data_IF_393464778449
#
_entry.id   IF_393464778449
#
_cell.length_a   1.000
_cell.length_b   1.000
_cell.length_c   1.000
_cell.angle_alpha   90.00
_cell.angle_beta   90.00
_cell.angle_gamma   90.00
#
_symmetry.space_group_name_H-M   'P 1'
#
loop_
_entity.id
_entity.type
_entity.pdbx_description
1 polymer ?
#
# COMPACT_ATOMS: atom_id res chain seq x y z
N UNK A 1 9.92 -18.25 3.21
CA UNK A 1 10.25 -16.82 3.45
C UNK A 1 8.69 -15.85 3.08
N UNK A 2 8.87 -14.87 3.46
CA UNK A 2 7.34 -14.27 3.42
C UNK A 2 8.08 -12.87 3.81
N UNK A 3 7.98 -11.94 2.77
CA UNK A 3 8.51 -10.45 3.14
C UNK A 3 7.21 -9.43 3.23
N UNK A 4 7.42 -8.73 3.96
CA UNK A 4 7.06 -7.37 4.66
C UNK A 4 7.09 -6.34 3.78
N UNK A 5 6.07 -5.71 2.74
CA UNK A 5 5.99 -4.78 2.26
C UNK A 5 4.78 -3.48 3.13
N UNK A 6 5.08 -2.54 3.88
CA UNK A 6 4.04 -1.57 4.82
C UNK A 6 3.63 -0.20 3.67
N UNK A 7 2.89 -0.58 3.17
CA UNK A 7 1.99 0.98 1.94
C UNK A 7 1.39 1.68 2.60
N UNK A 8 1.74 2.99 2.20
CA UNK A 8 1.86 4.63 2.70
C UNK A 8 1.31 4.81 1.17
N UNK A 9 -0.18 5.68 1.55
CA UNK A 9 -0.32 6.66 0.85
C UNK A 9 -0.34 8.11 1.17
N UNK A 10 0.21 8.65 0.14
CA UNK A 10 0.73 10.35 0.03
C UNK A 10 -0.61 10.93 0.02
N UNK A 11 -0.66 11.92 0.93
CA UNK A 11 -1.81 13.30 0.98
C UNK A 11 -0.92 14.24 0.22
N UNK A 12 -1.37 14.48 -1.33
CA UNK A 12 -1.05 15.58 -2.54
C UNK A 12 -0.80 16.72 -2.11
N UNK A 13 -1.83 17.42 -1.01
CA UNK A 13 -2.26 18.34 -0.78
C UNK A 13 -1.08 18.81 0.50
N UNK A 14 -0.44 17.86 1.32
CA UNK A 14 0.11 18.18 2.48
C UNK A 14 1.65 17.46 2.61
N UNK A 15 1.86 16.69 1.02
CA UNK A 15 3.21 15.89 1.16
C UNK A 15 3.05 15.05 2.60
N UNK A 16 2.18 14.66 3.41
CA UNK A 16 2.23 13.80 4.26
C UNK A 16 1.83 12.15 3.99
N UNK A 17 2.24 11.13 4.64
CA UNK A 17 2.24 9.69 4.05
C UNK A 17 1.10 9.35 5.78
N UNK A 18 0.28 8.40 4.92
CA UNK A 18 -0.37 7.98 5.75
C UNK A 18 -0.47 6.00 5.59
N UNK A 19 -0.19 5.55 6.46
CA UNK A 19 0.30 4.11 6.67
C UNK A 19 -1.49 3.23 6.71
N UNK A 20 -1.38 2.61 5.61
CA UNK A 20 -2.88 2.19 4.96
C UNK A 20 -3.00 0.86 4.70
N UNK A 21 -2.21 -0.11 5.12
CA UNK A 21 -2.10 -1.64 4.31
C UNK A 21 -0.48 -2.37 4.93
N UNK A 22 -0.74 -3.56 5.57
CA UNK A 22 0.67 -4.50 5.34
C UNK A 22 0.26 -5.23 4.71
N UNK A 23 1.11 -6.00 3.21
CA UNK A 23 1.03 -6.93 2.69
C UNK A 23 2.32 -7.80 3.09
N UNK A 24 2.04 -8.64 2.79
CA UNK A 24 2.96 -10.07 2.70
C UNK A 24 2.88 -10.91 1.82
N UNK A 25 4.19 -10.47 1.22
CA UNK A 25 4.35 -11.12 -0.15
C UNK A 25 5.17 -12.68 0.27
N UNK A 26 4.20 -13.43 0.71
CA UNK A 26 4.73 -14.82 -0.03
C UNK A 26 5.80 -15.68 -0.86
N UNK A 27 6.38 -16.15 -0.87
CA UNK A 27 7.46 -16.43 -1.65
C UNK A 27 8.50 -16.08 -2.46
N UNK A 28 8.00 -14.62 -2.08
CA UNK A 28 9.14 -13.59 -2.67
C UNK A 28 10.14 -12.65 -1.81
N UNK A 29 11.44 -12.55 -2.28
CA UNK A 29 12.72 -12.61 -1.46
C UNK A 29 12.82 -11.32 -2.19
N UNK A 30 12.87 -11.19 -3.41
CA UNK A 30 13.25 -10.07 -4.36
C UNK A 30 12.24 -8.30 -3.77
N UNK A 31 12.78 -7.44 -3.32
CA UNK A 31 12.24 -6.23 -2.76
C UNK A 31 10.95 -5.58 -3.87
N UNK A 32 11.82 -5.21 -4.94
CA UNK A 32 11.25 -5.04 -6.01
C UNK A 32 9.97 -5.80 -6.28
N UNK A 33 10.02 -7.13 -6.61
CA UNK A 33 8.96 -8.29 -6.71
C UNK A 33 7.94 -7.77 -5.66
N UNK A 34 8.24 -7.87 -4.21
CA UNK A 34 7.34 -7.48 -3.34
C UNK A 34 6.54 -6.37 -3.72
N UNK A 35 7.05 -5.42 -3.76
CA UNK A 35 6.56 -3.89 -4.14
C UNK A 35 5.56 -4.12 -5.05
N UNK A 36 6.07 -4.75 -6.37
CA UNK A 36 4.95 -5.19 -7.21
C UNK A 36 3.86 -5.98 -6.94
N UNK A 37 4.06 -7.01 -5.76
CA UNK A 37 3.15 -7.66 -5.10
C UNK A 37 2.02 -6.77 -4.56
N UNK A 38 2.28 -5.59 -3.66
CA UNK A 38 1.90 -5.05 -2.83
C UNK A 38 1.30 -4.11 -3.29
N UNK A 39 1.98 -3.27 -4.60
CA UNK A 39 1.17 -2.58 -5.61
C UNK A 39 -0.13 -3.22 -6.24
N UNK A 40 0.11 -4.63 -6.92
CA UNK A 40 -1.28 -4.92 -7.55
C UNK A 40 -2.21 -5.18 -6.19
N UNK A 41 -2.11 -5.91 -5.39
CA UNK A 41 -3.10 -6.04 -4.47
C UNK A 41 -3.84 -4.63 -3.58
N UNK A 42 -2.94 -3.62 -3.78
CA UNK A 42 -3.73 -2.47 -3.13
C UNK A 42 -4.45 -1.36 -4.26
N UNK A 43 -4.84 -2.50 -6.13
CA UNK A 43 -4.97 -1.93 -6.59
C UNK A 43 -6.96 -1.76 -6.37
N UNK A 44 -7.58 -1.11 -7.06
CA UNK A 44 -8.91 -0.98 -7.35
C UNK A 44 -9.20 -1.38 -8.93
N UNK A 45 -9.58 -2.44 -8.99
CA UNK A 45 -9.39 -3.32 -10.43
C UNK A 45 -11.03 -3.72 -11.08
N UNK A 46 -11.28 -4.19 -10.30
CA UNK A 46 -12.88 -4.77 -10.36
C UNK A 46 -13.68 -4.40 -9.04
N UNK A 47 -13.14 -4.31 -8.05
CA UNK A 47 -13.91 -4.02 -7.07
C UNK A 47 -13.31 -3.23 -5.91
N UNK A 48 -13.22 -2.55 -4.21
CA UNK A 48 -12.11 -1.97 -3.87
C UNK A 48 -11.75 -3.09 -2.56
N UNK A 49 -10.28 -3.36 -2.97
CA UNK A 49 -9.03 -3.81 -2.09
C UNK A 49 -9.38 -3.64 -0.74
N UNK A 50 -10.00 -2.80 -0.06
CA UNK A 50 -10.08 -2.82 1.56
C UNK A 50 -11.50 -2.30 1.91
N UNK A 51 -12.43 -2.36 0.55
CA UNK A 51 -14.07 -2.50 1.46
C UNK A 51 -14.29 -3.23 2.17
N UNK A 52 -15.05 -3.27 3.11
CA UNK A 52 -15.65 -4.55 3.92
C UNK A 52 -15.97 -5.68 3.17
N UNK A 53 -16.87 -4.95 1.77
CA UNK A 53 -18.04 -5.57 1.20
C UNK A 53 -17.49 -5.98 -0.16
N UNK A 54 -15.93 -5.55 -0.69
CA UNK A 54 -14.92 -6.08 -1.46
C UNK A 54 -14.82 -7.08 -1.75
N UNK A 55 -14.53 -8.33 -2.76
CA UNK A 55 -14.25 -9.66 -2.43
C UNK A 55 -13.12 -9.67 -3.67
N UNK A 56 -13.90 -8.86 -4.92
CA UNK A 56 -12.60 -9.69 -6.09
C UNK A 56 -11.07 -9.12 -5.99
N UNK A 57 -11.10 -7.98 -5.51
CA UNK A 57 -9.40 -7.43 -5.69
C UNK A 57 -8.78 -7.31 -3.84
N UNK A 58 -10.12 -8.07 -3.41
CA UNK A 58 -9.10 -8.31 -1.51
C UNK A 58 -8.81 -9.50 -1.72
N UNK A 59 -7.31 -9.36 -1.02
CA UNK A 59 -6.27 -10.49 -0.91
C UNK A 59 -6.06 -10.98 0.68
N UNK A 60 -6.06 -12.14 0.74
CA UNK A 60 -5.40 -12.75 2.36
C UNK A 60 -4.29 -12.23 2.38
N UNK A 61 -3.09 -12.42 1.94
CA UNK A 61 -2.06 -11.69 2.40
C UNK A 61 -1.97 -9.85 2.65
N UNK A 62 -3.08 -9.05 2.55
CA UNK A 62 -3.45 -7.59 2.74
C UNK A 62 -4.21 -7.73 3.86
N UNK A 63 -3.29 -7.03 4.72
CA UNK A 63 -3.96 -6.25 6.19
C UNK A 63 -3.76 -5.05 5.78
N UNK A 64 -5.48 -4.29 5.97
CA UNK A 64 -6.05 -3.51 6.15
C UNK A 64 -5.45 -2.80 7.73
N UNK A 65 -4.67 -1.24 7.46
CA UNK A 65 -4.58 -1.12 8.92
C UNK A 65 -4.65 0.97 8.72
N UNK A 66 -5.27 1.41 7.45
CA UNK A 66 -5.43 2.54 8.03
C UNK A 66 -6.96 2.79 7.51
N UNK A 67 -7.66 4.05 8.27
CA UNK A 67 -8.87 4.23 8.47
C UNK A 67 -9.62 4.02 7.51
N UNK A 68 -10.40 3.82 7.38
CA UNK A 68 -11.76 4.15 6.16
C UNK A 68 -12.28 5.23 6.08
N UNK A 69 -12.62 6.11 4.74
CA UNK A 69 -13.43 7.25 4.57
C UNK A 69 -14.76 7.36 4.63
N UNK A 70 -15.06 8.20 5.47
CA UNK A 70 -16.67 7.92 5.90
C UNK A 70 -17.10 9.50 5.48
N UNK A 71 -18.50 9.68 4.29
CA UNK A 71 -18.95 10.60 3.57
C UNK A 71 -20.55 10.00 3.87
N UNK A 72 -21.29 11.63 4.19
CA UNK A 72 -23.01 11.08 4.17
C UNK A 72 -22.92 9.56 4.76
N UNK A 73 -22.25 9.30 5.97
CA UNK A 73 -22.75 8.33 6.85
C UNK A 73 -22.35 7.04 5.93
N UNK A 74 -21.89 7.35 5.07
CA UNK A 74 -21.40 5.84 3.91
C UNK A 74 -19.93 5.99 4.00
N UNK A 75 -19.47 4.19 4.55
CA UNK A 75 -18.20 3.80 4.57
C UNK A 75 -17.78 3.41 3.34
N UNK A 76 -16.50 3.85 2.83
CA UNK A 76 -15.53 4.09 1.39
C UNK A 76 -14.94 3.01 1.73
N UNK A 77 -14.09 2.43 0.45
CA UNK A 77 -12.82 2.01 0.15
C UNK A 77 -11.92 2.70 0.12
N UNK A 78 -10.38 2.81 0.58
CA UNK A 78 -9.23 3.48 0.33
C UNK A 78 -9.21 2.93 -1.46
N UNK A 79 -8.39 4.83 -2.11
CA UNK A 79 -8.30 4.65 -3.14
C UNK A 79 -7.15 3.66 -3.25
N UNK A 80 -6.80 3.16 -5.03
CA UNK A 80 -5.71 2.02 -5.05
C UNK A 80 -3.98 2.85 -4.86
N UNK A 81 -3.61 2.46 -4.60
CA UNK A 81 -1.97 2.60 -4.51
C UNK A 81 -1.39 3.06 -5.78
N UNK A 82 -0.51 4.41 -5.78
CA UNK A 82 -0.43 4.78 -7.09
C UNK A 82 0.92 5.95 -7.30
N UNK A 83 1.15 6.54 -8.00
CA UNK A 83 2.73 7.60 -8.20
C UNK A 83 2.89 8.37 -7.30
N UNK A 84 3.95 8.25 -6.22
CA UNK A 84 4.24 8.92 -5.28
C UNK A 84 4.18 8.41 -4.03
N UNK A 85 2.92 7.54 -4.10
CA UNK A 85 2.82 6.50 -2.84
C UNK A 85 4.03 5.92 -2.38
N UNK A 86 4.68 5.45 -1.03
CA UNK A 86 5.73 4.81 -0.75
C UNK A 86 5.34 3.35 -0.23
N UNK A 87 6.35 2.70 -0.10
CA UNK A 87 6.26 0.93 -0.14
C UNK A 87 7.69 0.49 0.80
N UNK A 88 7.50 0.65 2.24
CA UNK A 88 8.80 -0.07 2.81
C UNK A 88 8.53 -1.61 3.25
N UNK A 89 9.99 -2.00 2.57
CA UNK A 89 9.95 -3.15 1.91
C UNK A 89 11.66 -3.81 3.13
N UNK A 90 10.43 -4.94 3.69
CA UNK A 90 11.76 -5.75 4.72
C UNK A 90 12.33 -4.89 5.84
N UNK A 91 13.21 -5.07 5.85
CA UNK A 91 14.11 -3.73 6.93
C UNK A 91 14.65 -2.28 7.00
N UNK A 92 14.21 -1.93 5.80
CA UNK A 92 14.86 -0.35 5.64
C UNK A 92 14.72 0.05 4.06
N UNK A 93 14.71 -0.55 2.97
CA UNK A 93 14.13 0.21 2.01
C UNK A 93 13.12 0.40 1.53
N UNK A 94 12.92 2.11 1.19
CA UNK A 94 11.74 2.63 0.83
C UNK A 94 11.56 2.75 -0.56
N UNK A 95 10.58 2.11 -0.93
CA UNK A 95 10.43 2.56 -2.75
C UNK A 95 9.53 2.99 -2.95
N UNK A 96 9.63 4.77 -3.53
CA UNK A 96 8.46 5.52 -4.08
C UNK A 96 7.84 4.74 -5.36
N UNK A 97 6.52 4.63 -5.66
CA UNK A 97 5.92 4.22 -6.72
C UNK A 97 6.12 5.34 -7.69
N UNK A 98 7.18 4.87 -8.68
CA UNK A 98 7.56 5.74 -9.98
C UNK A 98 6.39 5.67 -11.56
N UNK A 99 6.64 6.62 -11.89
CA UNK A 99 5.70 6.33 -13.65
C UNK A 99 6.00 5.40 -13.77
N UNK A 100 6.84 4.40 -13.79
CA UNK A 100 7.39 3.00 -14.34
C UNK A 100 7.79 2.29 -13.58
N UNK A 101 7.57 1.34 -12.50
CA UNK A 101 8.38 0.59 -11.44
C UNK A 101 8.29 1.32 -10.05
N UNK A 102 9.53 1.88 -9.50
CA UNK A 102 9.70 2.00 -7.86
C UNK A 102 11.40 2.84 -8.14
N UNK A 103 11.28 4.18 -7.35
CA UNK A 103 12.65 4.95 -7.19
C UNK A 103 12.86 4.09 -5.39
N UNK A 104 13.58 4.20 -5.00
CA UNK A 104 14.80 4.12 -3.96
C UNK A 104 14.69 5.79 -3.11
N UNK A 105 14.22 5.79 -2.17
CA UNK A 105 14.30 7.24 -1.44
C UNK A 105 14.70 6.96 0.35
N UNK A 106 15.18 7.72 0.39
CA UNK A 106 15.32 8.19 1.86
C UNK A 106 14.52 7.64 2.92
N UNK A 107 14.61 6.81 3.95
CA UNK A 107 13.27 6.09 4.80
C UNK A 107 13.26 7.85 5.46
N UNK A 108 11.65 7.80 5.90
CA UNK A 108 11.63 8.79 6.33
C UNK A 108 11.70 7.99 7.58
N UNK A 109 12.26 8.92 8.98
CA UNK A 109 12.15 8.60 10.27
C UNK A 109 10.41 8.47 10.83
N UNK A 110 9.81 7.60 10.89
CA UNK A 110 8.29 6.91 11.49
C UNK A 110 8.24 8.39 12.47
N UNK A 111 7.79 9.44 12.70
CA UNK A 111 7.61 10.69 14.05
C UNK A 111 7.08 9.39 14.95
N UNK A 112 7.71 9.28 16.11
CA UNK A 112 7.39 8.27 17.23
C UNK A 112 5.94 8.53 18.04
#
# INVERSE_FOLDING_TARGET
MKMKVTVYHKDFETNSFTRVAEVFAEGITDEKQACNFAYRWTQNIADSWSHPQGVADKHENVVIVGELPVRGGKTFGLRSSMMGDRMYCGNGEVYEVAMCGFDIVPAVEEAA
#
